data_IF_134037114027
#
_entry.id   IF_134037114027
#
_cell.length_a   1.000
_cell.length_b   1.000
_cell.length_c   1.000
_cell.angle_alpha   90.00
_cell.angle_beta   90.00
_cell.angle_gamma   90.00
#
_symmetry.space_group_name_H-M   'P 1'
#
loop_
_entity.id
_entity.type
_entity.pdbx_description
1 polymer ?
#
# COMPACT_ATOMS: atom_id res chain seq x y z
N UNK A 1 -16.17 8.41 16.00
CA UNK A 1 -15.42 9.55 16.13
C UNK A 1 -14.67 9.05 17.63
N UNK A 2 -13.35 8.28 16.99
CA UNK A 2 -12.36 7.68 18.30
C UNK A 2 -11.52 8.80 18.37
N UNK A 3 -11.01 8.96 19.79
CA UNK A 3 -10.36 10.40 20.24
C UNK A 3 -9.66 9.04 21.23
N UNK A 4 -8.63 9.09 21.18
CA UNK A 4 -7.57 7.92 22.61
C UNK A 4 -6.81 9.42 22.68
N UNK A 5 -6.78 10.09 23.62
CA UNK A 5 -5.34 10.98 23.84
C UNK A 5 -4.78 10.38 25.26
N UNK A 6 -3.33 9.44 25.36
CA UNK A 6 -2.78 8.96 26.22
C UNK A 6 -1.22 9.28 25.75
N UNK A 7 -0.86 10.28 26.59
CA UNK A 7 0.59 10.84 26.71
C UNK A 7 1.42 9.58 27.54
N UNK A 8 2.14 9.03 27.73
CA UNK A 8 2.95 8.17 28.82
C UNK A 8 4.45 8.45 28.02
N UNK A 9 5.61 9.08 29.09
CA UNK A 9 6.80 9.35 28.67
C UNK A 9 7.40 8.15 29.25
N UNK A 10 8.37 7.41 28.59
CA UNK A 10 8.91 6.36 28.82
C UNK A 10 10.44 6.53 28.33
N UNK A 11 11.09 6.50 29.12
CA UNK A 11 12.90 6.56 28.85
C UNK A 11 13.33 5.83 28.10
N UNK A 12 14.80 6.63 27.26
CA UNK A 12 15.76 5.60 26.32
C UNK A 12 16.46 4.54 26.88
N UNK A 13 15.84 3.04 26.27
CA UNK A 13 16.50 2.17 26.50
C UNK A 13 17.57 1.84 24.84
N UNK A 14 18.29 1.76 24.46
CA UNK A 14 19.87 1.06 24.21
C UNK A 14 19.15 1.20 22.50
N UNK A 15 19.90 2.04 21.67
CA UNK A 15 20.11 1.30 20.54
C UNK A 15 19.11 1.34 19.44
N UNK A 16 17.65 1.41 19.72
CA UNK A 16 16.75 1.00 18.69
C UNK A 16 15.97 2.70 18.49
N UNK A 17 16.27 3.12 16.76
CA UNK A 17 15.41 4.44 16.65
C UNK A 17 13.82 4.27 16.85
N UNK A 18 13.37 4.93 17.95
CA UNK A 18 11.93 5.09 18.02
C UNK A 18 11.53 5.29 17.40
N UNK A 19 9.76 5.25 16.89
CA UNK A 19 9.24 5.94 15.98
C UNK A 19 9.20 7.32 16.45
N UNK A 20 8.56 8.27 15.89
CA UNK A 20 8.04 9.29 16.03
C UNK A 20 7.06 9.07 16.57
N UNK A 21 6.48 10.24 17.90
CA UNK A 21 4.78 9.56 18.74
C UNK A 21 4.14 11.12 17.43
N UNK A 22 3.02 10.05 17.20
CA UNK A 22 2.26 11.29 16.23
C UNK A 22 0.34 11.30 16.65
N UNK A 23 0.18 12.09 16.58
CA UNK A 23 -1.50 12.70 16.92
C UNK A 23 -2.44 12.45 15.60
N UNK A 24 -3.63 11.79 15.23
CA UNK A 24 -3.99 11.65 14.05
C UNK A 24 -5.72 11.55 14.37
N UNK A 25 -6.39 11.99 13.19
CA UNK A 25 -7.82 11.97 13.11
C UNK A 25 -8.40 11.41 11.69
N UNK A 26 -9.08 10.26 11.65
CA UNK A 26 -9.85 9.91 10.19
C UNK A 26 -10.74 10.29 10.07
N UNK A 27 -10.69 11.08 9.32
CA UNK A 27 -12.23 11.50 8.56
C UNK A 27 -12.80 11.30 7.55
N UNK A 28 -14.21 11.40 7.42
CA UNK A 28 -15.08 10.82 6.06
C UNK A 28 -15.40 9.42 6.16
N UNK A 29 -16.77 8.90 5.46
CA UNK A 29 -17.29 7.74 5.60
C UNK A 29 -16.57 6.80 4.49
N UNK A 30 -17.11 6.64 2.83
CA UNK A 30 -16.59 6.17 2.07
C UNK A 30 -15.44 6.17 1.43
N UNK A 31 -14.76 7.62 1.65
CA UNK A 31 -14.24 8.51 1.17
C UNK A 31 -12.97 8.56 1.83
N UNK A 32 -12.21 8.10 3.04
CA UNK A 32 -11.64 8.50 4.11
C UNK A 32 -10.00 9.32 3.84
N UNK A 33 -9.88 10.29 4.36
CA UNK A 33 -8.59 11.08 4.77
C UNK A 33 -8.25 10.86 6.13
N UNK A 34 -6.65 10.78 6.51
CA UNK A 34 -6.40 10.66 7.89
C UNK A 34 -5.62 11.96 7.80
N UNK A 35 -5.75 13.41 9.02
CA UNK A 35 -4.79 13.93 9.16
C UNK A 35 -3.97 13.65 10.57
N UNK A 36 -2.80 13.99 10.28
CA UNK A 36 -1.85 13.61 10.99
C UNK A 36 -1.28 15.25 11.66
N UNK A 37 -1.30 15.23 13.16
CA UNK A 37 -0.90 16.35 14.25
C UNK A 37 0.43 15.85 14.48
N UNK A 38 1.53 17.19 13.80
CA UNK A 38 2.99 16.56 14.05
C UNK A 38 3.82 17.73 14.96
N UNK A 39 4.24 17.23 15.89
CA UNK A 39 5.02 18.43 17.06
C UNK A 39 6.27 19.31 16.75
N UNK A 40 6.79 19.95 16.92
CA UNK A 40 7.93 20.64 16.34
C UNK A 40 9.18 19.36 15.86
N UNK A 41 9.61 19.36 14.88
CA UNK A 41 10.36 18.31 14.47
C UNK A 41 10.03 16.99 14.23
N UNK A 42 8.89 16.68 14.46
CA UNK A 42 8.38 15.04 14.29
C UNK A 42 8.29 14.98 12.66
N UNK A 43 8.30 13.93 12.51
CA UNK A 43 7.66 13.57 10.76
C UNK A 43 7.10 12.54 10.46
N UNK A 44 6.47 12.36 9.41
CA UNK A 44 5.21 11.38 9.10
C UNK A 44 6.58 11.09 7.61
N UNK A 45 6.09 9.31 7.08
CA UNK A 45 6.53 9.05 5.97
C UNK A 45 5.22 8.40 5.04
N UNK A 46 5.13 9.32 4.12
CA UNK A 46 4.30 8.17 3.15
C UNK A 46 4.10 7.91 1.59
N UNK A 47 3.15 7.18 1.12
CA UNK A 47 3.06 6.81 -0.40
C UNK A 47 3.67 8.17 -1.25
N UNK A 48 4.12 8.37 -2.00
CA UNK A 48 4.13 9.51 -3.28
C UNK A 48 3.01 9.92 -3.75
N UNK A 49 2.45 10.70 -3.29
CA UNK A 49 0.79 11.29 -4.16
C UNK A 49 0.01 10.79 -3.27
N UNK A 50 0.13 10.62 -2.25
CA UNK A 50 -0.81 10.30 -0.60
C UNK A 50 -1.19 11.52 -0.37
N UNK A 51 -0.33 12.31 -0.36
CA UNK A 51 -0.89 13.91 0.08
C UNK A 51 -1.88 14.80 0.18
N UNK A 52 -2.82 15.12 0.87
CA UNK A 52 -3.62 15.96 0.58
C UNK A 52 -3.38 17.25 0.79
N UNK A 53 -3.13 18.03 1.94
CA UNK A 53 -3.13 18.95 2.32
C UNK A 53 -1.91 18.60 3.42
N UNK A 54 -1.16 20.19 3.54
CA UNK A 54 -0.59 20.54 4.51
C UNK A 54 0.00 21.61 4.86
N UNK A 55 0.22 22.30 6.51
CA UNK A 55 0.00 23.72 6.92
C UNK A 55 1.61 24.27 6.44
N UNK A 56 1.72 24.94 6.18
CA UNK A 56 2.66 26.18 6.31
C UNK A 56 3.86 25.50 7.61
N UNK A 57 5.13 25.83 6.99
CA UNK A 57 5.99 25.02 8.13
C UNK A 57 6.38 23.76 7.93
N UNK A 58 5.55 22.60 7.43
CA UNK A 58 5.88 21.51 6.71
C UNK A 58 6.92 21.33 5.25
N UNK A 59 7.79 20.90 5.61
CA UNK A 59 8.91 20.64 5.23
C UNK A 59 8.84 19.03 4.44
N UNK A 60 8.73 19.24 2.86
CA UNK A 60 8.60 17.64 2.23
C UNK A 60 9.65 17.62 1.61
N UNK A 61 10.53 16.14 1.99
CA UNK A 61 11.50 15.37 1.41
C UNK A 61 10.91 14.18 0.82
N UNK A 62 11.72 14.01 -0.66
CA UNK A 62 11.46 12.40 -1.06
C UNK A 62 12.86 11.64 -0.26
N UNK A 63 12.93 10.67 -0.06
CA UNK A 63 13.87 9.64 0.60
C UNK A 63 13.73 8.18 -0.44
N UNK A 64 14.84 7.77 -0.46
CA UNK A 64 14.87 6.33 -0.99
C UNK A 64 15.60 5.23 0.16
N UNK A 65 14.63 4.53 0.33
CA UNK A 65 14.85 3.63 1.52
C UNK A 65 13.75 3.08 2.05
N UNK A 66 13.83 2.68 2.92
CA UNK A 66 12.81 1.47 4.16
C UNK A 66 11.95 2.60 5.09
N UNK A 67 12.27 4.47 5.21
CA UNK A 67 12.40 4.89 6.16
C UNK A 67 12.37 5.03 6.90
N UNK A 68 13.53 3.92 7.50
CA UNK A 68 14.52 3.86 8.88
C UNK A 68 15.71 4.53 8.48
N UNK A 69 15.90 5.51 9.58
CA UNK A 69 17.29 5.80 9.80
C UNK A 69 18.39 4.96 9.85
N UNK A 70 18.18 3.97 9.28
CA UNK A 70 19.81 2.84 9.54
C UNK A 70 20.57 2.85 8.22
N UNK A 71 20.50 4.05 7.90
CA UNK A 71 22.29 4.58 6.74
C UNK A 71 22.90 5.57 7.24
N UNK A 72 23.70 5.16 8.57
CA UNK A 72 25.10 6.33 8.97
C UNK A 72 26.39 6.00 7.76
N UNK A 73 25.65 5.97 6.67
CA UNK A 73 26.48 6.60 5.54
C UNK A 73 26.25 8.16 4.88
N UNK A 74 27.63 8.76 4.09
CA UNK A 74 27.74 9.81 4.19
C UNK A 74 27.01 10.01 2.20
N UNK A 75 26.55 11.24 2.15
CA UNK A 75 26.00 11.28 0.73
C UNK A 75 26.67 10.15 -0.52
N UNK A 76 27.41 9.93 -0.47
CA UNK A 76 28.24 8.92 -1.56
C UNK A 76 27.90 7.85 -1.29
N UNK A 77 27.60 7.50 0.05
CA UNK A 77 26.81 5.77 0.33
C UNK A 77 25.86 5.58 -0.17
N UNK A 78 25.30 6.53 0.46
CA UNK A 78 23.93 6.32 0.02
C UNK A 78 23.24 6.41 -1.14
N UNK A 79 24.18 7.31 -1.91
CA UNK A 79 23.98 6.98 -3.46
C UNK A 79 24.10 5.88 -4.31
N UNK A 80 25.41 5.29 -3.76
CA UNK A 80 25.58 3.47 -4.48
C UNK A 80 24.86 2.90 -3.80
N UNK A 81 24.22 3.07 -2.35
CA UNK A 81 23.28 1.73 -1.84
C UNK A 81 21.77 1.82 -2.73
N UNK A 82 21.32 3.40 -3.03
CA UNK A 82 20.19 3.13 -3.82
C UNK A 82 20.42 3.15 -4.91
N UNK A 83 21.28 3.09 -5.91
CA UNK A 83 21.40 2.19 -7.43
C UNK A 83 21.64 1.16 -7.60
N UNK A 84 22.11 0.30 -6.58
CA UNK A 84 22.22 -1.15 -6.23
C UNK A 84 20.25 -1.32 -6.27
N UNK A 85 19.70 -1.24 -4.83
CA UNK A 85 18.43 -1.12 -4.55
C UNK A 85 17.52 -0.81 -5.90
N UNK A 86 17.85 0.43 -6.69
CA UNK A 86 16.74 0.60 -7.90
C UNK A 86 16.64 -0.12 -8.78
N UNK A 87 18.45 -0.86 -9.16
CA UNK A 87 18.31 -1.82 -9.74
C UNK A 87 17.84 -3.44 -9.94
N UNK A 88 17.33 -4.18 -8.50
CA UNK A 88 16.96 -4.98 -8.02
C UNK A 88 15.39 -5.00 -7.95
N UNK A 89 14.66 -3.50 -8.22
CA UNK A 89 13.53 -3.32 -8.03
C UNK A 89 13.06 -3.26 -6.40
N UNK A 90 13.75 -3.11 -5.56
CA UNK A 90 13.68 -3.18 -3.72
C UNK A 90 13.59 -1.69 -3.61
N UNK A 91 13.64 -0.55 -4.42
CA UNK A 91 13.55 0.89 -3.97
C UNK A 91 11.68 1.27 -4.05
N UNK A 92 11.81 1.47 -2.29
CA UNK A 92 10.26 2.12 -2.27
C UNK A 92 10.87 3.78 -1.84
N UNK A 93 10.19 4.56 -3.37
CA UNK A 93 9.76 5.93 -3.40
C UNK A 93 9.10 6.37 -2.15
N UNK A 94 9.30 7.08 -0.54
CA UNK A 94 8.45 7.86 0.27
C UNK A 94 9.11 9.13 0.11
N UNK A 95 8.11 10.11 0.82
CA UNK A 95 8.31 11.19 0.86
C UNK A 95 7.97 11.27 2.52
N UNK A 96 9.14 11.84 3.27
CA UNK A 96 8.91 12.52 4.57
C UNK A 96 8.81 14.34 4.90
N UNK A 97 7.47 14.13 5.62
CA UNK A 97 6.81 15.74 6.06
C UNK A 97 7.46 15.47 7.50
N UNK A 98 8.26 17.03 7.82
CA UNK A 98 8.59 16.75 8.94
C UNK A 98 8.17 18.48 9.55
N UNK A 99 7.65 18.92 10.47
CA UNK A 99 7.34 19.95 10.97
C UNK A 99 8.62 20.69 11.12
N UNK A 100 9.08 21.53 10.68
CA UNK A 100 9.96 22.84 10.50
C UNK A 100 9.62 23.83 11.64
N UNK A 101 8.20 24.32 11.69
CA UNK A 101 7.38 25.51 11.96
C UNK A 101 7.31 25.23 13.76
N UNK A 102 6.82 26.39 14.05
CA UNK A 102 6.81 26.40 15.79
C UNK A 102 5.21 25.80 15.72
N UNK A 103 5.48 25.07 17.04
CA UNK A 103 3.71 24.21 17.62
C UNK A 103 3.44 23.35 16.61
N UNK A 104 2.16 22.98 17.57
CA UNK A 104 1.98 21.72 16.01
C UNK A 104 1.30 22.17 14.63
N UNK A 105 1.40 21.52 13.92
CA UNK A 105 0.96 21.73 12.33
C UNK A 105 0.58 20.00 11.47
N UNK A 106 -0.49 20.29 10.45
CA UNK A 106 -1.28 19.36 10.47
C UNK A 106 -0.47 18.89 8.80
N UNK A 107 -0.49 17.77 8.06
CA UNK A 107 -0.40 16.68 7.12
C UNK A 107 -1.34 16.11 7.20
N UNK A 108 -1.83 15.79 5.62
CA UNK A 108 -3.34 15.17 5.96
C UNK A 108 -3.33 13.89 4.17
N UNK A 109 -3.66 12.97 4.76
CA UNK A 109 -2.99 11.50 3.65
C UNK A 109 -4.60 11.08 3.13
N UNK A 110 -5.14 11.25 1.75
CA UNK A 110 -6.02 11.19 1.06
C UNK A 110 -6.08 9.46 0.63
N UNK A 111 -7.14 8.59 0.84
CA UNK A 111 -7.18 7.43 0.65
C UNK A 111 -7.59 7.74 -0.81
N UNK A 112 -7.01 6.67 -1.91
CA UNK A 112 -6.74 7.23 -3.64
C UNK A 112 -7.89 6.61 -4.28
N UNK A 113 -8.98 5.54 -3.30
CA UNK A 113 -10.00 5.17 -4.13
C UNK A 113 -11.31 4.90 -2.46
N UNK A 114 -12.41 4.90 -2.82
CA UNK A 114 -13.58 4.56 -1.83
C UNK A 114 -12.94 3.45 -1.16
N UNK A 115 -12.93 3.47 0.30
CA UNK A 115 -12.31 2.25 1.23
C UNK A 115 -12.50 3.01 2.44
N UNK A 116 -11.94 2.33 3.26
CA UNK A 116 -11.34 2.53 4.61
C UNK A 116 -9.84 2.08 5.12
N UNK A 117 -9.56 3.69 6.67
CA UNK A 117 -8.19 3.99 6.67
C UNK A 117 -8.32 3.34 7.82
N UNK A 118 -7.27 1.83 8.08
CA UNK A 118 -6.91 1.29 8.98
C UNK A 118 -5.95 1.80 9.83
N UNK A 119 -6.04 2.41 10.85
CA UNK A 119 -4.64 2.38 11.90
C UNK A 119 -4.20 1.66 12.59
N UNK A 120 -2.49 1.33 12.60
CA UNK A 120 -2.23 -0.04 12.48
C UNK A 120 -1.23 0.81 14.04
N UNK A 121 -1.08 -0.04 14.78
CA UNK A 121 -0.33 0.37 16.45
C UNK A 121 0.32 -0.86 16.13
N UNK A 122 1.72 -0.93 15.69
CA UNK A 122 2.55 -2.04 15.46
C UNK A 122 2.85 -2.84 16.70
N UNK A 123 3.07 -1.93 17.97
CA UNK A 123 3.75 -3.05 19.06
C UNK A 123 2.15 -3.60 19.90
N UNK A 124 1.15 -3.33 19.19
CA UNK A 124 0.09 -4.35 19.55
C UNK A 124 -0.08 -5.73 18.64
N UNK A 125 1.09 -5.33 17.33
CA UNK A 125 1.26 -6.62 16.52
C UNK A 125 2.53 -7.36 16.82
N UNK A 126 3.56 -7.24 17.78
CA UNK A 126 4.78 -7.42 17.85
C UNK A 126 5.71 -7.03 17.30
N UNK A 127 5.08 -5.87 16.68
CA UNK A 127 6.15 -4.74 16.00
C UNK A 127 6.21 -4.92 14.53
N UNK A 128 5.14 -5.60 14.13
CA UNK A 128 5.52 -6.12 12.52
C UNK A 128 3.94 -6.73 12.19
N UNK A 129 3.94 -5.80 11.10
CA UNK A 129 2.45 -6.19 10.47
C UNK A 129 3.07 -6.28 8.53
N UNK A 130 2.60 -7.55 8.02
CA UNK A 130 2.43 -7.80 6.14
C UNK A 130 0.94 -7.23 6.11
N UNK A 131 1.48 -5.88 4.61
CA UNK A 131 0.44 -5.38 4.29
C UNK A 131 0.31 -5.82 2.24
N UNK A 132 -0.36 -5.58 2.00
CA UNK A 132 0.04 -5.58 0.28
C UNK A 132 0.08 -4.00 -0.23
N UNK A 133 1.19 -4.10 -0.97
CA UNK A 133 1.70 -2.96 -1.59
C UNK A 133 1.20 -1.47 -1.76
N UNK A 134 -0.56 -1.96 -2.58
CA UNK A 134 -0.71 -0.23 -2.36
C UNK A 134 -2.01 -0.14 -1.49
N UNK A 135 -1.71 -1.18 -0.18
CA UNK A 135 -2.11 -0.73 0.52
C UNK A 135 -1.83 0.49 1.91
N UNK A 136 -0.44 0.51 1.55
CA UNK A 136 0.66 1.11 2.70
C UNK A 136 -0.15 3.15 2.07
N UNK A 137 -0.27 4.04 3.34
CA UNK A 137 -0.54 5.37 2.52
C UNK A 137 0.51 5.83 3.71
N UNK A 138 0.38 5.93 4.82
CA UNK A 138 1.86 6.71 5.61
C UNK A 138 1.97 6.04 6.80
N UNK A 139 2.91 6.48 7.68
CA UNK A 139 3.53 6.25 8.90
C UNK A 139 4.34 7.15 9.37
N UNK A 140 4.50 6.97 10.81
CA UNK A 140 5.57 7.56 12.20
C UNK A 140 6.81 7.30 11.32
N UNK A 141 7.40 8.50 11.27
CA UNK A 141 9.32 8.40 11.02
C UNK A 141 9.59 7.13 11.50
N UNK A 142 10.26 6.23 11.63
CA UNK A 142 11.19 5.20 12.48
C UNK A 142 9.99 3.92 11.91
N UNK A 143 9.24 4.36 11.63
CA UNK A 143 8.49 2.87 11.02
C UNK A 143 9.30 2.69 9.49
N UNK A 144 9.94 1.44 9.51
CA UNK A 144 10.68 0.32 8.56
C UNK A 144 9.43 -0.36 7.88
N UNK A 145 9.67 0.47 6.34
CA UNK A 145 8.46 -0.15 5.24
C UNK A 145 9.73 -0.87 4.21
N UNK A 146 9.67 -1.79 4.12
CA UNK A 146 10.23 -3.36 3.09
C UNK A 146 9.22 -3.87 2.73
N UNK A 147 10.29 -4.35 1.32
CA UNK A 147 9.04 -5.94 1.02
C UNK A 147 9.93 -7.23 1.81
N UNK A 148 8.41 -7.90 1.75
CA UNK A 148 7.88 -9.36 2.55
C UNK A 148 8.31 -10.20 1.30
N UNK A 149 7.58 -10.40 0.59
CA UNK A 149 7.09 -10.94 -0.86
C UNK A 149 6.84 -10.52 -1.64
N UNK A 150 7.78 -11.40 -2.62
CA UNK A 150 7.19 -10.54 -4.01
C UNK A 150 7.14 -11.88 -5.08
N UNK A 151 6.18 -11.52 -5.81
CA UNK A 151 5.64 -13.32 -6.67
C UNK A 151 5.34 -12.26 -8.08
N UNK A 152 6.09 -12.76 -9.45
CA UNK A 152 5.53 -12.72 -10.71
C UNK A 152 4.09 -12.97 -10.87
N UNK A 153 2.88 -12.55 -11.19
CA UNK A 153 1.48 -13.17 -11.62
C UNK A 153 1.38 -12.61 -12.98
N UNK A 154 1.92 -13.56 -14.21
CA UNK A 154 1.21 -12.78 -15.24
C UNK A 154 1.36 -11.04 -15.82
N UNK A 155 1.45 -10.82 -16.85
CA UNK A 155 1.47 -9.48 -17.61
C UNK A 155 -0.01 -8.80 -17.33
N UNK A 156 -1.00 -9.11 -16.81
CA UNK A 156 -2.15 -8.52 -16.86
C UNK A 156 -2.73 -8.25 -15.30
N UNK A 157 -1.72 -9.15 -14.44
CA UNK A 157 -2.16 -8.99 -13.34
C UNK A 157 -1.07 -7.66 -11.97
N UNK A 158 -1.91 -6.77 -11.27
CA UNK A 158 -1.26 -5.76 -10.90
C UNK A 158 -0.33 -4.41 -11.59
N UNK A 159 -1.02 -4.23 -12.46
CA UNK A 159 0.23 -3.64 -13.67
C UNK A 159 1.16 -4.38 -14.06
N UNK A 160 1.34 -5.55 -14.04
CA UNK A 160 2.97 -5.86 -14.43
C UNK A 160 3.48 -5.92 -13.35
N UNK A 161 3.77 -5.37 -12.13
CA UNK A 161 4.65 -5.60 -11.35
C UNK A 161 4.42 -7.23 -10.24
N UNK A 162 3.09 -7.48 -10.58
CA UNK A 162 3.27 -9.01 -9.76
C UNK A 162 2.90 -8.22 -8.23
N UNK A 163 2.45 -10.01 -7.93
CA UNK A 163 1.50 -9.78 -6.15
C UNK A 163 2.89 -9.22 -5.23
N UNK A 164 3.02 -8.21 -4.47
CA UNK A 164 3.59 -7.40 -3.82
C UNK A 164 2.94 -7.30 -2.32
N UNK A 165 3.50 -7.90 -1.35
CA UNK A 165 3.79 -7.86 0.18
C UNK A 165 4.57 -7.04 0.76
N UNK A 166 4.13 -6.05 1.14
CA UNK A 166 5.16 -5.04 2.47
C UNK A 166 5.04 -5.70 3.53
N UNK A 167 6.48 -5.04 4.64
CA UNK A 167 6.15 -5.67 5.67
C UNK A 167 6.65 -4.15 6.11
N UNK A 168 5.39 -3.61 7.49
CA UNK A 168 5.74 -2.50 8.46
C UNK A 168 6.20 -3.10 9.81
N UNK A 169 7.65 -2.77 9.95
CA UNK A 169 8.35 -2.84 11.26
C UNK A 169 8.76 -1.55 11.72
N UNK A 170 8.30 -1.72 13.25
CA UNK A 170 8.69 -0.79 14.41
C UNK A 170 7.92 -0.55 15.47
N UNK A 171 7.74 0.43 16.52
CA UNK A 171 7.04 0.91 17.55
C UNK A 171 5.98 1.94 17.41
N UNK A 172 5.96 2.62 16.33
CA UNK A 172 4.90 3.83 15.89
C UNK A 172 3.49 3.43 15.14
N UNK A 173 2.92 4.24 14.63
CA UNK A 173 1.78 4.39 14.03
C UNK A 173 2.24 3.73 12.06
N UNK A 174 1.30 3.10 11.83
CA UNK A 174 1.40 3.08 10.38
C UNK A 174 -0.32 3.13 10.22
N UNK A 175 -0.88 3.57 8.57
CA UNK A 175 -1.97 3.75 8.17
C UNK A 175 -2.09 3.02 6.86
N UNK A 176 -2.60 1.88 6.73
CA UNK A 176 -2.96 1.43 5.94
C UNK A 176 -4.67 1.60 5.32
N UNK A 177 -4.57 1.37 3.58
CA UNK A 177 -6.01 1.67 3.05
C UNK A 177 -6.77 0.36 2.38
N UNK A 178 -7.89 0.10 3.02
CA UNK A 178 -8.60 -1.34 1.91
C UNK A 178 -10.04 -0.76 1.19
N UNK A 179 -9.94 -1.02 0.01
CA UNK A 179 -11.09 -0.47 -0.63
C UNK A 179 -12.80 -1.21 -0.47
N UNK A 180 -13.31 -0.32 -0.36
CA UNK A 180 -15.24 -0.89 0.05
C UNK A 180 -15.25 -1.34 1.55
N UNK A 181 -16.03 -2.07 1.76
CA UNK A 181 -16.07 -2.27 3.01
C UNK A 181 -14.88 -3.47 3.84
N UNK A 182 -14.04 -3.22 5.25
CA UNK A 182 -13.29 -4.27 5.83
C UNK A 182 -13.71 -5.07 6.25
N UNK A 183 -13.46 -6.41 6.22
CA UNK A 183 -13.66 -7.70 7.04
C UNK A 183 -12.32 -8.12 7.49
N UNK A 184 -12.19 -8.39 9.12
CA UNK A 184 -10.96 -8.37 9.84
C UNK A 184 -11.91 -9.96 10.19
N UNK A 185 -10.79 -11.03 9.92
CA UNK A 185 -10.73 -12.43 10.64
C UNK A 185 -9.33 -12.77 11.95
N UNK A 186 -9.78 -13.44 12.75
CA UNK A 186 -8.78 -13.66 13.65
C UNK A 186 -8.73 -15.26 12.86
N UNK A 187 -7.97 -16.10 12.88
CA UNK A 187 -7.46 -17.31 12.37
C UNK A 187 -6.69 -18.55 13.35
N UNK A 188 -7.42 -19.66 13.47
CA UNK A 188 -6.81 -20.10 14.83
C UNK A 188 -5.64 -21.08 14.50
N UNK A 189 -5.05 -21.58 15.52
CA UNK A 189 -3.48 -22.66 14.75
C UNK A 189 -3.57 -23.29 13.92
N UNK A 190 -3.29 -22.90 12.64
CA UNK A 190 -3.76 -24.35 11.42
C UNK A 190 -5.07 -24.19 10.75
N UNK A 191 -6.09 -22.99 10.85
CA UNK A 191 -6.95 -22.82 10.19
C UNK A 191 -6.58 -22.01 8.68
N UNK A 192 -7.23 -22.70 7.83
CA UNK A 192 -7.07 -22.76 6.56
C UNK A 192 -8.07 -21.67 6.38
N UNK A 193 -7.51 -20.08 5.52
CA UNK A 193 -8.24 -19.63 4.82
C UNK A 193 -7.90 -19.21 3.10
N UNK A 194 -8.85 -19.11 1.99
CA UNK A 194 -8.56 -18.74 0.50
C UNK A 194 -9.38 -17.83 0.69
N UNK A 195 -8.79 -17.07 -0.15
CA UNK A 195 -8.64 -14.96 -0.48
C UNK A 195 -8.20 -15.27 -1.65
N UNK A 196 -8.87 -14.80 -2.37
CA UNK A 196 -8.69 -13.61 -3.98
C UNK A 196 -7.59 -13.11 -3.41
N UNK A 197 -6.48 -12.92 -4.19
CA UNK A 197 -5.13 -12.29 -4.15
C UNK A 197 -5.50 -10.70 -3.66
N UNK A 198 -6.76 -10.39 -4.82
CA UNK A 198 -7.30 -8.89 -4.51
C UNK A 198 -7.82 -8.33 -3.03
N UNK A 199 -8.32 -9.47 -2.93
CA UNK A 199 -9.17 -8.95 -1.81
C UNK A 199 -7.72 -9.12 -0.23
N UNK A 200 -7.13 -9.50 -0.19
CA UNK A 200 -6.36 -9.72 0.89
C UNK A 200 -5.25 -8.19 1.20
N UNK A 201 -5.86 -7.60 2.29
CA UNK A 201 -5.13 -6.44 2.38
C UNK A 201 -3.86 -6.43 3.37
N UNK A 202 -3.92 -7.30 4.26
CA UNK A 202 -2.85 -7.42 5.51
C UNK A 202 -3.21 -8.40 6.43
N UNK A 203 -1.82 -8.82 7.01
CA UNK A 203 -1.72 -10.10 7.83
C UNK A 203 -0.77 -9.72 9.05
N UNK A 204 -0.90 -10.31 10.22
CA UNK A 204 -0.44 -10.45 11.00
C UNK A 204 1.15 -11.32 10.80
N UNK A 205 2.15 -11.25 11.71
CA UNK A 205 3.58 -12.33 11.56
C UNK A 205 3.19 -13.29 11.55
N UNK A 206 2.33 -13.71 12.47
CA UNK A 206 1.50 -15.51 12.72
C UNK A 206 1.36 -15.81 11.65
N UNK A 207 0.82 -15.62 10.69
CA UNK A 207 -0.09 -15.66 9.64
C UNK A 207 0.68 -16.34 8.49
N UNK A 208 1.34 -18.04 8.22
CA UNK A 208 1.65 -18.38 6.90
C UNK A 208 1.16 -17.87 5.84
N UNK A 209 1.58 -17.52 4.88
CA UNK A 209 0.98 -17.77 3.55
C UNK A 209 1.77 -17.84 2.04
N UNK A 210 1.02 -18.43 1.18
CA UNK A 210 1.17 -18.88 -0.44
C UNK A 210 0.42 -18.25 -1.16
N UNK A 211 1.20 -17.54 -2.48
CA UNK A 211 0.26 -18.14 -3.69
C UNK A 211 -0.25 -18.65 -4.46
N UNK A 212 -1.33 -19.01 -5.04
CA UNK A 212 -1.65 -20.24 -5.68
C UNK A 212 -2.34 -20.25 -6.83
N UNK A 213 -1.97 -20.35 -8.01
CA UNK A 213 -2.71 -20.32 -9.33
C UNK A 213 -3.89 -21.32 -9.25
N UNK A 214 -5.13 -21.38 -9.46
CA UNK A 214 -6.18 -22.20 -9.67
C UNK A 214 -5.98 -22.66 -11.02
N UNK A 215 -5.77 -23.88 -11.14
CA UNK A 215 -5.70 -25.20 -12.70
C UNK A 215 -6.88 -25.36 -12.88
N UNK A 216 -7.39 -25.29 -14.18
CA UNK A 216 -8.59 -26.04 -14.52
C UNK A 216 -9.74 -24.89 -15.35
N UNK A 217 -9.66 -23.81 -14.05
CA UNK A 217 -10.64 -22.24 -15.07
C UNK A 217 -10.40 -22.09 -16.37
N UNK A 218 -10.85 -22.18 -17.37
CA UNK A 218 -10.25 -21.53 -18.74
C UNK A 218 -10.67 -19.85 -18.35
N UNK A 219 -9.24 -19.49 -18.38
CA UNK A 219 -8.81 -17.96 -18.19
C UNK A 219 -9.98 -16.93 -19.19
N UNK A 220 -10.60 -17.38 -19.87
CA UNK A 220 -11.81 -17.05 -20.99
C UNK A 220 -13.22 -16.25 -20.23
N UNK A 221 -13.56 -16.74 -18.78
CA UNK A 221 -14.48 -16.33 -17.97
C UNK A 221 -13.91 -15.32 -16.76
N UNK A 222 -12.66 -15.20 -17.25
CA UNK A 222 -12.19 -14.03 -16.00
C UNK A 222 -11.18 -12.74 -16.70
N UNK A 223 -11.63 -12.64 -17.89
CA UNK A 223 -10.94 -11.32 -18.74
C UNK A 223 -9.69 -11.83 -19.04
N UNK A 224 -8.97 -13.46 -19.45
CA UNK A 224 -7.88 -13.86 -19.92
C UNK A 224 -6.94 -13.79 -19.14
N UNK A 225 -7.02 -13.64 -17.82
CA UNK A 225 -5.95 -13.29 -16.66
C UNK A 225 -6.25 -14.58 -15.51
N UNK A 226 -5.61 -15.49 -15.38
CA UNK A 226 -5.96 -16.82 -14.20
C UNK A 226 -6.31 -15.95 -13.03
N UNK A 227 -7.41 -16.78 -12.40
CA UNK A 227 -7.48 -16.69 -10.72
C UNK A 227 -6.58 -16.91 -9.98
N UNK A 228 -6.01 -16.11 -8.94
CA UNK A 228 -4.99 -16.61 -7.87
C UNK A 228 -5.49 -16.40 -6.77
N UNK A 229 -5.56 -17.28 -5.84
CA UNK A 229 -5.45 -17.41 -4.49
C UNK A 229 -4.28 -17.42 -3.38
N UNK A 230 -4.59 -16.19 -3.01
CA UNK A 230 -3.50 -16.50 -1.07
C UNK A 230 -4.21 -17.13 -0.46
N UNK A 231 -3.19 -18.28 0.28
CA UNK A 231 -3.33 -19.73 1.14
C UNK A 231 -2.85 -19.07 2.40
N UNK A 232 -4.34 -18.72 3.13
CA UNK A 232 -3.46 -18.19 4.63
C UNK A 232 -3.86 -19.08 5.60
N UNK A 233 -2.74 -19.56 6.45
CA UNK A 233 -2.70 -20.53 7.69
C UNK A 233 -2.24 -19.74 9.13
N UNK A 234 -3.22 -19.74 9.89
CA UNK A 234 -3.24 -19.03 11.32
C UNK A 234 -2.25 -20.22 11.73
N UNK A 235 -1.61 -19.33 13.15
CA UNK A 235 -2.46 -18.74 14.05
C UNK A 235 -2.25 -16.85 13.36
N UNK A 236 -3.25 -15.99 13.48
CA UNK A 236 -3.12 -14.78 13.11
C UNK A 236 -4.17 -13.61 13.07
N UNK A 237 -4.23 -12.34 12.81
CA UNK A 237 -5.00 -11.69 12.35
C UNK A 237 -5.15 -11.82 10.46
N UNK A 238 -6.34 -11.34 10.03
CA UNK A 238 -6.08 -10.64 8.55
C UNK A 238 -7.15 -9.86 8.54
N UNK A 239 -6.53 -9.25 7.62
CA UNK A 239 -7.64 -7.83 7.01
C UNK A 239 -8.03 -7.93 5.23
N UNK A 240 -9.62 -8.18 5.29
CA UNK A 240 -9.87 -8.10 3.58
C UNK A 240 -11.03 -7.20 3.50
N UNK A 241 -10.38 -6.86 2.15
CA UNK A 241 -11.25 -5.95 1.04
C UNK A 241 -12.57 -6.18 0.28
N UNK A 242 -13.19 -5.63 -0.15
CA UNK A 242 -14.44 -5.87 -0.89
C UNK A 242 -14.58 -5.20 -2.12
N UNK A 243 -13.06 -4.49 -2.35
CA UNK A 243 -13.25 -3.78 -3.17
C UNK A 243 -12.00 -3.56 -3.90
N UNK A 244 -11.13 -4.86 -3.83
CA UNK A 244 -9.79 -4.56 -4.77
C UNK A 244 -9.51 -3.30 -5.96
N UNK A 245 -8.65 -2.66 -5.82
CA UNK A 245 -8.56 -1.81 -7.17
C UNK A 245 -8.73 -1.92 -8.83
N UNK A 246 -8.45 -3.17 -8.93
CA UNK A 246 -8.32 -3.30 -10.16
C UNK A 246 -9.75 -3.95 -10.25
N UNK A 247 -11.02 -4.68 -9.91
CA UNK A 247 -11.78 -4.79 -10.18
C UNK A 247 -12.81 -3.12 -10.15
N UNK A 248 -11.99 -2.52 -9.27
CA UNK A 248 -12.71 -1.02 -9.81
C UNK A 248 -12.30 -0.96 -11.40
N UNK A 249 -10.86 -0.89 -11.60
CA UNK A 249 -10.41 -0.48 -12.76
C UNK A 249 -11.19 -0.99 -13.78
N UNK A 250 -11.01 -2.11 -13.62
CA UNK A 250 -11.48 -3.37 -14.97
C UNK A 250 -12.98 -3.04 -14.93
N UNK A 251 -13.59 -2.22 -14.52
CA UNK A 251 -14.95 -1.94 -14.48
C UNK A 251 -15.13 -0.84 -14.92
N UNK A 252 -14.15 0.28 -14.99
CA UNK A 252 -14.30 1.10 -15.51
C UNK A 252 -13.78 1.31 -16.80
N UNK A 253 -12.51 0.79 -16.88
CA UNK A 253 -12.09 0.30 -18.26
C UNK A 253 -13.18 -0.04 -19.45
N UNK A 254 -13.81 -1.24 -18.76
CA UNK A 254 -14.84 -2.37 -19.74
C UNK A 254 -15.64 -1.33 -19.75
N UNK A 255 -16.18 -0.02 -19.53
CA UNK A 255 -17.29 0.64 -20.13
C UNK A 255 -16.83 1.71 -20.93
N UNK A 256 -15.71 2.59 -20.83
CA UNK A 256 -15.07 3.26 -21.73
C UNK A 256 -14.37 2.64 -22.90
N UNK A 257 -14.19 1.53 -23.11
CA UNK A 257 -13.69 0.65 -24.37
C UNK A 257 -15.34 0.41 -25.38
N UNK A 258 -16.07 0.91 -24.67
CA UNK A 258 -17.19 0.54 -26.03
C UNK A 258 -18.10 1.39 -26.57
N UNK A 259 -17.02 2.69 -27.14
CA UNK A 259 -17.30 3.55 -27.78
C UNK A 259 -16.62 4.40 -28.61
N UNK A 260 -14.69 3.30 -28.84
CA UNK A 260 -14.26 3.35 -29.41
C UNK A 260 -13.77 2.85 -30.72
N UNK A 261 -14.32 1.39 -30.65
CA UNK A 261 -14.13 0.00 -31.51
C UNK A 261 -15.44 0.01 -32.63
N UNK A 262 -16.28 1.12 -32.77
CA UNK A 262 -16.88 0.69 -33.79
C UNK A 262 -16.34 1.79 -35.11
N UNK A 263 -15.64 2.91 -35.01
CA UNK A 263 -15.21 3.43 -35.85
C UNK A 263 -13.92 2.88 -36.69
N UNK A 264 -13.02 2.23 -36.32
CA UNK A 264 -11.82 2.01 -36.65
C UNK A 264 -11.98 0.36 -37.40
N UNK A 265 -13.37 -0.11 -37.49
CA UNK A 265 -13.32 -1.42 -38.64
C UNK A 265 -14.02 -0.95 -39.52
N UNK A 266 -14.56 0.40 -39.78
CA UNK A 266 -14.69 0.72 -41.11
C UNK A 266 -13.64 1.44 -42.67
N UNK A 267 -12.56 1.86 -41.79
CA UNK A 267 -11.49 2.13 -42.87
C UNK A 267 -10.52 1.17 -43.46
N UNK A 268 -10.30 -0.32 -42.33
CA UNK A 268 -9.77 -1.26 -43.42
C UNK A 268 -10.63 -2.02 -44.25
N UNK A 269 -11.73 -2.30 -43.99
CA UNK A 269 -12.36 -2.46 -45.15
C UNK A 269 -13.03 -1.79 -46.87
N UNK A 270 -12.44 -0.66 -46.45
CA UNK A 270 -12.43 0.20 -47.31
C UNK A 270 -11.80 0.06 -48.39
N UNK A 271 -10.19 0.04 -47.63
CA UNK A 271 -9.07 -0.29 -48.57
C UNK A 271 -9.04 -1.22 -48.95
N UNK A 272 -9.93 -2.82 -48.56
CA UNK A 272 -9.61 -4.02 -49.26
C UNK A 272 -10.46 -4.32 -50.52
N UNK A 273 -11.57 -3.26 -50.49
CA UNK A 273 -12.10 -2.99 -52.19
C UNK A 273 -11.79 -2.48 -53.17
N UNK A 274 -10.49 -1.76 -52.51
CA UNK A 274 -9.57 -1.11 -53.73
C UNK A 274 -8.52 -1.49 -54.45
N UNK A 275 -8.34 -2.58 -53.60
CA UNK A 275 -7.17 -3.85 -54.33
C UNK A 275 -7.77 -4.89 -54.96
N UNK A 276 -8.76 -5.04 -55.38
CA UNK A 276 -9.39 -6.21 -56.26
C UNK A 276 -10.16 -5.79 -57.17
N UNK A 277 -10.22 -4.56 -58.22
CA UNK A 277 -10.85 -3.85 -59.20
C UNK A 277 -9.35 -3.93 -60.11
N UNK A 278 -8.89 -4.48 -60.79
CA UNK A 278 -8.95 -5.19 -61.91
C UNK A 278 -8.53 -6.28 -62.49
#
# INVERSE_FOLDING_TARGET
>A
VYTENGSQNLGRCGGITMAHEIDYQVYGEEMQFVEIQLDPGESVIAEAGAMMYMDDGIKMETIFGDGSERGGGGLGGKLLSAGKRLITGESLFMTVFTNQGQGKKQVSFAAPYPGKIIPIYLPQYAGKVICQKDAFLCAAKGVSVGIDFKRKLGVGFFGGEGFIMQKLEGDGWAFIHAGGTIHERVLAEGELLRVDTGCLVALTKGVKYDIEMVKGIKSVFFGGEGLFFATLRGPGRVWLQSLPFNRLADRILSQGGSSGRKEEGSLLGTIGNLIDGD
#
